data_IF_507106817644
#
_entry.id   IF_507106817644
#
_cell.length_a   1.000
_cell.length_b   1.000
_cell.length_c   1.000
_cell.angle_alpha   90.00
_cell.angle_beta   90.00
_cell.angle_gamma   90.00
#
_symmetry.space_group_name_H-M   'P 1'
#
loop_
_entity.id
_entity.type
_entity.pdbx_description
1 polymer ?
#
# COMPACT_ATOMS: atom_id res chain seq x y z
N UNK A 1 2.23 4.37 -26.61
CA UNK A 1 1.93 3.92 -24.82
C UNK A 1 2.17 2.54 -24.23
N UNK A 2 3.27 2.14 -24.28
CA UNK A 2 3.70 1.23 -23.29
C UNK A 2 4.09 1.55 -21.97
N UNK A 3 4.06 1.91 -21.15
CA UNK A 3 4.85 2.32 -19.68
C UNK A 3 3.44 2.68 -18.97
N UNK A 4 2.62 3.15 -19.44
CA UNK A 4 1.39 3.31 -18.31
C UNK A 4 0.54 2.19 -17.95
N UNK A 5 0.62 0.81 -18.50
CA UNK A 5 0.20 -0.25 -17.98
C UNK A 5 0.77 -1.05 -17.10
N UNK A 6 2.21 -1.16 -17.19
CA UNK A 6 3.39 -1.60 -16.65
C UNK A 6 3.40 -0.78 -15.30
N UNK A 7 3.03 0.21 -15.33
CA UNK A 7 2.93 1.31 -13.66
C UNK A 7 1.53 1.25 -13.02
N UNK A 8 0.35 0.70 -13.63
CA UNK A 8 -0.75 0.08 -13.07
C UNK A 8 -0.40 -1.49 -12.15
N UNK A 9 0.15 -2.03 -12.55
CA UNK A 9 0.07 -3.24 -12.26
C UNK A 9 0.53 -3.49 -10.54
N UNK A 10 1.56 -3.12 -10.51
CA UNK A 10 2.41 -3.24 -8.94
C UNK A 10 1.19 -2.24 -8.05
N UNK A 11 0.72 -0.89 -8.65
CA UNK A 11 -0.58 -0.61 -7.82
C UNK A 11 -1.83 -1.39 -7.67
N UNK A 12 -2.19 -1.62 -8.64
CA UNK A 12 -3.49 -2.81 -8.67
C UNK A 12 -2.72 -4.40 -7.67
N UNK A 13 -2.19 -4.89 -8.05
CA UNK A 13 -1.69 -5.75 -6.75
C UNK A 13 -1.19 -5.58 -5.20
N UNK A 14 -1.06 -4.29 -4.94
CA UNK A 14 -0.98 -3.78 -3.57
C UNK A 14 -2.17 -3.70 -2.95
N UNK A 15 -3.11 -2.54 -4.01
CA UNK A 15 -4.61 -2.24 -3.69
C UNK A 15 -5.26 -3.93 -2.93
N UNK A 16 -5.03 -4.95 -3.75
CA UNK A 16 -5.41 -6.50 -3.49
C UNK A 16 -5.25 -6.92 -3.09
N UNK A 17 -3.81 -6.75 -2.42
CA UNK A 17 -3.31 -7.72 -1.01
C UNK A 17 -3.83 -6.58 0.19
N UNK A 18 -4.02 -5.25 0.09
CA UNK A 18 -4.10 -4.97 1.37
C UNK A 18 -5.13 -4.94 1.71
N UNK A 19 -6.41 -4.33 1.08
CA UNK A 19 -7.48 -4.98 0.98
C UNK A 19 -8.13 -5.82 2.23
N UNK A 20 -8.03 -7.23 1.87
CA UNK A 20 -8.75 -7.90 2.97
C UNK A 20 -7.74 -8.03 4.40
N UNK A 21 -6.45 -7.28 4.63
CA UNK A 21 -5.77 -7.47 5.89
C UNK A 21 -6.02 -6.28 6.62
N UNK A 22 -6.58 -5.09 5.75
CA UNK A 22 -7.01 -3.57 6.68
C UNK A 22 -8.89 -3.48 6.61
N UNK A 23 -9.55 -4.27 6.85
CA UNK A 23 -11.08 -4.36 7.58
C UNK A 23 -11.44 -3.37 7.82
N UNK A 24 -11.98 -2.36 7.58
CA UNK A 24 -12.35 -0.94 8.15
C UNK A 24 -11.33 0.49 7.98
N UNK A 25 -10.79 0.08 7.16
CA UNK A 25 -9.63 1.00 6.40
C UNK A 25 -10.20 1.25 4.81
N UNK A 26 -10.04 2.61 4.95
CA UNK A 26 -10.19 3.03 3.04
C UNK A 26 -8.68 3.17 2.76
N UNK A 27 -8.01 2.27 1.67
CA UNK A 27 -7.03 2.09 1.23
C UNK A 27 -6.35 3.16 0.06
N UNK A 28 -6.02 4.08 -0.28
CA UNK A 28 -5.55 5.03 -1.22
C UNK A 28 -4.41 4.06 -1.98
N UNK A 29 -3.85 3.44 -3.27
CA UNK A 29 -2.61 3.30 -3.33
C UNK A 29 -2.00 4.38 -4.85
N UNK A 30 -1.11 4.78 -4.47
CA UNK A 30 -0.41 5.85 -5.51
C UNK A 30 0.10 5.15 -7.09
N UNK A 31 -0.30 5.45 -7.78
CA UNK A 31 0.62 5.38 -8.90
C UNK A 31 2.31 5.25 -8.86
N UNK A 32 2.65 3.95 -9.31
CA UNK A 32 4.36 3.64 -9.24
C UNK A 32 4.89 4.73 -9.79
N UNK A 33 5.65 5.67 -9.22
CA UNK A 33 6.51 6.85 -9.37
C UNK A 33 8.20 6.20 -10.33
N UNK A 34 8.25 7.14 -11.03
CA UNK A 34 9.87 7.05 -11.79
C UNK A 34 11.06 5.97 -11.02
N UNK A 35 11.14 6.44 -9.64
CA UNK A 35 11.81 5.90 -8.59
C UNK A 35 11.89 4.50 -8.50
N UNK A 36 10.67 3.57 -9.25
CA UNK A 36 10.41 2.64 -7.96
C UNK A 36 9.50 2.55 -6.92
N UNK A 37 9.51 3.65 -6.34
CA UNK A 37 8.41 3.68 -5.34
C UNK A 37 6.76 3.62 -5.46
N UNK A 38 6.12 2.87 -4.45
CA UNK A 38 4.35 3.23 -4.76
C UNK A 38 4.70 3.42 -2.96
N UNK A 39 3.24 4.40 -2.60
CA UNK A 39 2.80 5.17 -1.45
C UNK A 39 1.17 4.11 -1.16
N UNK A 40 1.06 3.75 -0.31
CA UNK A 40 -0.49 3.64 0.05
C UNK A 40 -0.89 4.40 1.29
N UNK A 41 -1.78 5.36 1.04
CA UNK A 41 -2.20 6.11 1.71
C UNK A 41 -3.71 5.12 2.87
N UNK A 42 -3.50 5.12 4.01
CA UNK A 42 -4.33 4.17 5.02
C UNK A 42 -5.67 5.55 5.87
N UNK A 43 -6.75 5.56 5.67
CA UNK A 43 -7.58 6.04 6.19
C UNK A 43 -8.78 5.23 7.34
N UNK A 44 -8.31 5.28 8.40
CA UNK A 44 -9.35 4.80 9.45
C UNK A 44 -10.48 5.50 9.73
N UNK A 45 -11.65 4.72 9.57
CA UNK A 45 -13.01 5.47 9.97
C UNK A 45 -13.16 5.70 11.56
N UNK A 46 -12.03 4.96 12.41
CA UNK A 46 -11.86 5.34 13.71
C UNK A 46 -11.07 6.79 14.49
N UNK A 47 -9.81 6.88 13.18
CA UNK A 47 -8.86 7.62 12.97
C UNK A 47 -9.02 8.77 12.07
N UNK A 48 -8.97 10.22 12.72
CA UNK A 48 -9.07 11.01 11.32
C UNK A 48 -7.84 11.09 11.22
N UNK A 49 -6.36 10.37 11.30
CA UNK A 49 -5.30 10.42 10.83
C UNK A 49 -5.24 9.52 9.74
N UNK A 50 -4.39 10.11 8.76
CA UNK A 50 -3.77 9.28 7.19
C UNK A 50 -2.49 8.79 7.39
N UNK A 51 -1.87 7.43 7.72
CA UNK A 51 -1.21 6.77 7.73
C UNK A 51 -0.62 6.69 6.28
N UNK A 52 0.96 7.12 5.90
CA UNK A 52 1.22 7.38 4.28
C UNK A 52 2.51 5.84 4.83
N UNK A 53 2.11 4.92 3.73
CA UNK A 53 3.62 4.22 3.76
C UNK A 53 4.03 3.87 2.51
N UNK A 54 5.43 3.96 2.56
CA UNK A 54 6.28 3.61 1.00
C UNK A 54 6.14 1.93 1.38
N UNK A 55 6.22 1.28 -0.12
CA UNK A 55 6.25 -0.19 -0.71
C UNK A 55 7.05 0.10 -1.93
N UNK A 56 8.29 -1.24 -1.65
CA UNK A 56 8.82 -1.40 -3.28
C UNK A 56 8.74 -2.26 -3.44
N UNK A 57 8.07 -1.23 -5.01
CA UNK A 57 7.65 -2.73 -6.26
C UNK A 57 8.56 -4.04 -6.39
N UNK A 58 9.45 -4.16 -6.31
CA UNK A 58 10.36 -5.43 -6.08
C UNK A 58 9.62 -6.44 -5.15
N UNK A 59 9.24 -6.42 -4.10
CA UNK A 59 8.62 -6.77 -2.79
C UNK A 59 7.22 -6.64 -3.04
N UNK A 60 5.95 -5.94 -3.32
CA UNK A 60 4.70 -6.97 -3.24
C UNK A 60 4.24 -7.74 -3.77
N UNK A 61 4.94 -8.74 -3.66
CA UNK A 61 4.75 -10.00 -3.66
C UNK A 61 4.86 -10.84 -2.92
N UNK A 62 6.14 -10.35 -2.11
CA UNK A 62 6.34 -11.09 -1.20
C UNK A 62 5.27 -10.74 0.53
N UNK A 63 4.87 -11.89 1.22
CA UNK A 63 3.69 -12.08 2.08
C UNK A 63 4.16 -11.76 3.44
N UNK A 64 5.65 -11.77 3.53
CA UNK A 64 6.53 -11.61 4.97
C UNK A 64 6.90 -10.22 4.83
N UNK A 65 6.40 -9.42 3.27
CA UNK A 65 7.24 -8.10 3.59
C UNK A 65 5.53 -7.02 3.87
N UNK A 66 4.77 -7.29 3.30
CA UNK A 66 3.48 -6.99 3.45
C UNK A 66 3.12 -6.67 4.95
N UNK A 67 3.17 -7.78 5.39
CA UNK A 67 2.99 -8.68 7.08
C UNK A 67 3.68 -7.31 8.23
N UNK A 68 4.61 -7.44 7.55
CA UNK A 68 6.02 -6.52 8.22
C UNK A 68 5.81 -4.80 8.16
N UNK A 69 5.18 -4.17 6.43
CA UNK A 69 4.99 -2.99 6.52
C UNK A 69 3.17 -2.76 7.37
N UNK A 70 2.81 -4.01 7.34
CA UNK A 70 1.23 -3.78 7.69
C UNK A 70 1.18 -3.38 9.48
N UNK A 71 2.29 -4.79 10.20
CA UNK A 71 2.49 -4.57 11.77
C UNK A 71 2.72 -2.76 11.96
N UNK A 72 3.92 -1.88 11.17
CA UNK A 72 3.86 -0.55 11.30
C UNK A 72 2.91 -0.03 11.37
N UNK A 73 1.84 -0.21 11.19
CA UNK A 73 0.42 0.73 11.08
C UNK A 73 0.15 0.00 12.09
N UNK A 74 -0.19 -1.02 12.64
CA UNK A 74 -0.94 -1.24 14.03
C UNK A 74 0.25 -0.53 15.02
N UNK A 75 1.10 -0.90 14.62
CA UNK A 75 2.29 -0.14 16.20
C UNK A 75 1.71 1.42 15.96
N UNK A 76 1.53 1.66 14.82
CA UNK A 76 0.62 3.25 14.49
C UNK A 76 -0.53 3.92 15.28
N UNK A 77 -1.36 3.06 15.94
CA UNK A 77 -2.70 3.20 16.73
C UNK A 77 -2.32 3.14 18.65
N UNK A 78 -1.28 3.62 18.98
CA UNK A 78 -1.37 3.46 20.19
C UNK A 78 -1.35 4.82 20.56
#
# INVERSE_FOLDING_TARGET
MKNAKLATLPTQTLMQRLTPELDGWTVLVSPTCPDGSIFARLYSRADRHAIVIPFDVQAIDNDSYIRERLALVRASRV
#
